data_IF_750817633905
#
_entry.id   IF_750817633905
#
_cell.length_a   1.000
_cell.length_b   1.000
_cell.length_c   1.000
_cell.angle_alpha   90.00
_cell.angle_beta   90.00
_cell.angle_gamma   90.00
#
_symmetry.space_group_name_H-M   'P 1'
#
loop_
_entity.id
_entity.type
_entity.pdbx_description
1 polymer ?
#
# COMPACT_ATOMS: atom_id res chain seq x y z
N UNK A 1 13.87 -10.87 1.62
CA UNK A 1 13.05 -9.34 2.35
C UNK A 1 12.59 -10.06 3.50
N UNK A 2 12.87 -9.08 4.60
CA UNK A 2 12.46 -9.03 5.73
C UNK A 2 11.02 -8.44 5.94
N UNK A 3 10.09 -9.35 6.61
CA UNK A 3 8.86 -8.20 7.12
C UNK A 3 9.04 -6.79 7.65
N UNK A 4 9.67 -6.93 8.03
CA UNK A 4 10.03 -5.54 9.04
C UNK A 4 10.51 -4.24 7.83
N UNK A 5 11.27 -4.63 6.82
CA UNK A 5 11.46 -3.71 5.48
C UNK A 5 10.07 -3.25 5.17
N UNK A 6 9.36 -4.07 4.66
CA UNK A 6 8.02 -4.26 4.22
C UNK A 6 6.77 -3.27 4.62
N UNK A 7 7.02 -3.73 6.01
CA UNK A 7 6.17 -2.73 6.70
C UNK A 7 6.27 -1.28 6.95
N UNK A 8 7.91 -0.85 6.90
CA UNK A 8 8.59 0.47 7.38
C UNK A 8 8.32 1.01 6.06
N UNK A 9 8.30 0.42 4.72
CA UNK A 9 7.99 1.05 3.59
C UNK A 9 6.39 1.50 3.46
N UNK A 10 5.24 0.61 3.55
CA UNK A 10 4.44 0.54 3.83
C UNK A 10 3.87 1.51 5.04
N UNK A 11 4.65 1.84 5.63
CA UNK A 11 4.69 3.06 6.36
C UNK A 11 4.66 4.32 6.22
N UNK A 12 6.00 4.48 5.63
CA UNK A 12 6.67 5.34 4.28
C UNK A 12 5.94 5.61 3.38
N UNK A 13 4.62 4.73 2.60
CA UNK A 13 3.96 5.13 1.76
C UNK A 13 2.85 5.97 2.39
N UNK A 14 2.30 5.58 3.43
CA UNK A 14 1.14 6.35 4.19
C UNK A 14 1.95 7.93 5.06
N UNK A 15 2.88 7.83 5.19
CA UNK A 15 3.83 9.37 5.81
C UNK A 15 4.02 10.06 4.02
N UNK A 16 3.89 9.44 3.26
CA UNK A 16 4.41 10.30 2.06
C UNK A 16 3.52 11.26 1.71
N UNK A 17 2.20 11.64 2.02
CA UNK A 17 1.92 12.77 2.12
C UNK A 17 2.26 13.89 2.59
N UNK A 18 3.08 13.57 3.88
CA UNK A 18 3.83 14.92 3.91
C UNK A 18 5.17 15.75 3.77
N UNK A 19 5.31 14.72 2.56
CA UNK A 19 6.43 15.27 1.39
C UNK A 19 6.43 16.21 1.21
N UNK A 20 6.88 17.30 1.04
CA UNK A 20 6.62 18.37 0.02
C UNK A 20 7.06 18.00 -1.96
N UNK A 21 6.37 17.70 -2.12
CA UNK A 21 6.19 17.16 -3.09
C UNK A 21 5.24 18.35 -4.11
N UNK A 22 6.25 18.72 -5.78
CA UNK A 22 5.47 19.38 -6.55
C UNK A 22 4.22 18.37 -7.18
N UNK A 23 4.20 17.56 -6.55
CA UNK A 23 3.55 16.15 -7.57
C UNK A 23 2.32 16.16 -6.56
N UNK A 24 0.79 16.11 -6.61
CA UNK A 24 0.34 16.23 -5.54
C UNK A 24 -0.67 14.73 -5.66
N UNK A 25 0.11 14.00 -6.75
CA UNK A 25 -0.35 12.38 -6.16
C UNK A 25 -0.33 11.83 -5.27
N UNK A 26 -0.95 10.43 -4.91
CA UNK A 26 -0.84 9.93 -3.39
C UNK A 26 -0.59 8.64 -4.24
N UNK A 27 -1.03 8.33 -5.02
CA UNK A 27 -0.94 6.31 -5.35
C UNK A 27 -1.08 5.73 -4.64
N UNK A 28 -0.87 4.41 -4.91
CA UNK A 28 -1.52 3.07 -4.17
C UNK A 28 -0.51 1.80 -3.81
N UNK A 29 -0.46 0.84 -3.33
CA UNK A 29 0.15 -0.34 -2.92
C UNK A 29 -0.74 -1.19 -2.99
N UNK A 30 -0.12 -2.18 -4.40
CA UNK A 30 -1.76 -3.51 -4.19
C UNK A 30 -0.31 -4.39 -3.38
N UNK A 31 -1.08 -5.04 -2.98
CA UNK A 31 0.00 -6.07 -2.28
C UNK A 31 -0.43 -7.48 -2.20
N UNK A 32 0.54 -8.20 -2.84
CA UNK A 32 0.12 -9.76 -4.00
C UNK A 32 0.83 -10.67 -3.14
N UNK A 33 0.08 -11.48 -2.18
CA UNK A 33 0.49 -12.50 -1.82
C UNK A 33 -0.27 -13.73 -1.21
N UNK A 34 0.69 -14.45 -0.42
CA UNK A 34 0.01 -15.86 0.55
C UNK A 34 -1.63 -15.28 1.67
N UNK A 35 -2.11 -16.09 1.75
CA UNK A 35 -3.84 -15.72 2.30
C UNK A 35 -4.15 -14.57 3.08
N UNK A 36 -5.19 -14.74 2.87
CA UNK A 36 -5.82 -13.19 3.93
C UNK A 36 -5.57 -12.95 5.19
N UNK A 37 -5.25 -13.68 6.04
CA UNK A 37 -4.97 -13.76 7.18
C UNK A 37 -3.49 -13.14 7.49
N UNK A 38 -2.32 -13.31 6.45
CA UNK A 38 -1.68 -12.74 6.70
C UNK A 38 -1.88 -10.85 6.21
N UNK A 39 -2.26 -10.96 4.94
CA UNK A 39 -2.02 -9.79 4.59
C UNK A 39 -2.99 -9.01 5.23
N UNK A 40 -3.74 -9.26 6.12
CA UNK A 40 -4.83 -8.25 7.09
C UNK A 40 -3.91 -7.98 8.42
N UNK A 41 -3.26 -9.09 8.57
CA UNK A 41 -2.45 -8.83 9.68
C UNK A 41 -1.16 -7.87 9.70
N UNK A 42 -0.86 -7.65 8.37
CA UNK A 42 0.47 -6.48 8.03
C UNK A 42 0.01 -5.39 7.39
N UNK A 43 -1.52 -5.41 7.20
CA UNK A 43 -2.49 -4.17 7.32
C UNK A 43 -2.28 -3.31 8.39
N UNK A 44 -2.87 -3.92 9.43
CA UNK A 44 -3.78 -3.49 10.66
C UNK A 44 -2.55 -3.22 11.65
N UNK A 45 -1.44 -4.11 11.56
CA UNK A 45 0.08 -3.92 12.20
C UNK A 45 0.53 -2.56 11.58
N UNK A 46 0.50 -1.94 10.08
CA UNK A 46 1.06 -0.79 9.65
C UNK A 46 0.01 0.22 9.86
N UNK A 47 -1.10 0.07 9.44
CA UNK A 47 -1.95 1.04 9.89
C UNK A 47 -3.36 0.98 10.62
N UNK A 48 -3.18 0.14 11.62
CA UNK A 48 -4.20 0.06 12.69
C UNK A 48 -4.17 1.01 14.11
N UNK A 49 -2.46 1.23 13.93
CA UNK A 49 -2.42 2.92 14.86
C UNK A 49 -2.73 4.20 14.50
N UNK A 50 -2.76 4.49 12.79
CA UNK A 50 -3.19 5.45 12.38
C UNK A 50 -4.36 5.96 12.05
N UNK A 51 -5.09 7.08 12.90
CA UNK A 51 -6.26 7.33 13.86
C UNK A 51 -7.42 7.97 11.99
N UNK A 52 -6.80 8.15 11.25
CA UNK A 52 -6.79 8.42 9.88
C UNK A 52 -6.64 7.90 8.61
N UNK A 53 -6.36 6.25 8.76
CA UNK A 53 -6.51 5.19 8.26
C UNK A 53 -7.45 4.40 8.46
N UNK A 54 -8.24 4.00 7.29
CA UNK A 54 -9.52 3.71 7.45
C UNK A 54 -9.13 2.05 6.78
N UNK A 55 -9.33 1.30 7.43
CA UNK A 55 -9.35 -0.38 6.80
C UNK A 55 -10.53 -0.74 6.46
N UNK A 56 -10.64 -1.11 5.19
CA UNK A 56 -12.34 -1.68 4.71
C UNK A 56 -12.04 -3.26 3.94
N UNK A 57 -13.09 -3.56 4.42
CA UNK A 57 -13.24 -5.29 4.17
C UNK A 57 -14.45 -5.05 2.82
N UNK A 58 -15.09 -4.21 3.05
CA UNK A 58 -16.26 -3.73 1.74
C UNK A 58 -16.51 -2.30 1.45
N UNK A 59 -16.61 -1.86 0.17
CA UNK A 59 -17.29 -0.51 -0.02
C UNK A 59 -18.40 -0.54 -0.61
N UNK A 60 -18.82 -0.03 -1.06
CA UNK A 60 -19.59 0.53 -1.91
C UNK A 60 -19.62 2.26 -2.49
N UNK A 61 -20.21 2.32 -3.55
CA UNK A 61 -20.08 3.75 -3.81
C UNK A 61 -20.78 5.23 -3.25
N UNK A 62 -21.59 5.20 -2.49
CA UNK A 62 -22.93 5.80 -2.00
C UNK A 62 -21.85 6.06 -0.37
N UNK A 63 -21.31 4.96 -0.02
CA UNK A 63 -20.12 5.40 1.54
C UNK A 63 -18.93 6.42 0.22
N UNK A 64 -18.23 5.97 -0.28
CA UNK A 64 -17.48 6.62 -0.90
C UNK A 64 -17.53 8.16 -0.83
N UNK A 65 -19.12 8.28 -1.81
CA UNK A 65 -19.45 9.69 -1.78
C UNK A 65 -20.04 10.35 -0.09
N UNK A 66 -19.75 9.58 0.72
CA UNK A 66 -20.01 10.36 2.12
C UNK A 66 -19.09 10.66 2.60
N UNK A 67 -17.51 9.69 2.29
CA UNK A 67 -16.66 10.12 3.37
C UNK A 67 -15.69 10.79 2.45
N UNK A 68 -16.10 11.05 1.30
CA UNK A 68 -15.40 12.36 0.08
C UNK A 68 -14.97 13.68 1.10
N UNK A 69 -16.18 14.00 1.71
CA UNK A 69 -15.61 15.18 2.65
C UNK A 69 -15.03 15.60 3.62
N UNK A 70 -14.51 14.47 3.96
CA UNK A 70 -13.88 13.79 5.24
C UNK A 70 -12.52 13.41 4.53
N UNK A 71 -12.26 12.79 3.88
CA UNK A 71 -11.18 12.83 2.68
C UNK A 71 -10.70 14.58 1.85
N UNK A 72 -11.64 14.97 2.02
CA UNK A 72 -10.99 16.33 1.33
C UNK A 72 -10.80 17.25 2.72
N UNK A 73 -11.15 17.03 3.33
CA UNK A 73 -10.37 17.81 4.55
C UNK A 73 -9.38 17.40 5.20
N UNK A 74 -8.81 16.03 4.94
CA UNK A 74 -7.61 15.25 5.10
C UNK A 74 -7.84 14.37 6.66
N UNK A 75 -9.37 14.55 7.26
CA UNK A 75 -9.75 13.65 8.54
C UNK A 75 -9.35 12.14 8.24
N UNK A 76 -9.75 11.46 6.56
CA UNK A 76 -9.57 10.39 6.23
C UNK A 76 -7.60 10.65 5.24
N UNK A 77 -7.20 10.16 4.97
CA UNK A 77 -5.89 9.75 4.38
C UNK A 77 -5.24 8.64 3.33
N UNK A 78 -5.37 7.68 4.03
CA UNK A 78 -5.36 6.51 3.68
C UNK A 78 -6.60 5.43 3.73
N UNK A 79 -6.98 5.00 2.40
CA UNK A 79 -8.09 3.27 2.75
C UNK A 79 -7.25 2.31 2.60
N UNK A 80 -7.57 1.32 3.25
CA UNK A 80 -6.93 -0.11 3.26
C UNK A 80 -8.02 -1.37 3.11
N UNK A 81 -7.77 -1.75 1.97
CA UNK A 81 -8.33 -3.03 1.57
C UNK A 81 -7.57 -4.30 2.08
N UNK A 82 -8.36 -4.82 3.00
CA UNK A 82 -7.65 -5.81 3.21
C UNK A 82 -7.92 -7.13 2.21
N UNK A 83 -8.97 -7.02 1.44
CA UNK A 83 -9.48 -7.95 0.25
C UNK A 83 -10.13 -7.29 -0.43
N UNK A 84 -9.18 -7.15 -1.73
CA UNK A 84 -9.24 -6.47 -2.87
C UNK A 84 -11.25 -7.43 -3.57
N UNK A 85 -10.74 -8.49 -3.84
CA UNK A 85 -11.81 -9.36 -4.17
C UNK A 85 -13.29 -9.00 -3.86
N UNK A 86 -13.00 -8.51 -2.62
CA UNK A 86 -14.46 -8.65 -1.88
C UNK A 86 -15.63 -7.22 -3.17
N UNK A 87 -14.91 -5.97 -3.70
CA UNK A 87 -15.24 -5.15 -4.35
C UNK A 87 -16.14 -6.05 -5.45
N UNK A 88 -15.40 -7.07 -6.32
CA UNK A 88 -15.95 -7.70 -7.72
C UNK A 88 -16.95 -8.80 -6.75
N UNK A 89 -17.07 -9.49 -5.53
CA UNK A 89 -18.21 -10.70 -5.72
C UNK A 89 -18.89 -10.20 -5.87
N UNK A 90 -19.76 -9.08 -5.79
CA UNK A 90 -21.22 -8.65 -5.99
C UNK A 90 -21.75 -8.11 -6.98
N UNK A 91 -21.22 -7.18 -7.86
CA UNK A 91 -21.72 -7.24 -9.43
C UNK A 91 -20.46 -6.48 -10.34
N UNK A 92 -19.93 -7.08 -10.98
CA UNK A 92 -18.95 -6.45 -12.12
C UNK A 92 -19.22 -5.19 -12.83
N UNK A 93 -20.33 -4.61 -12.87
CA UNK A 93 -20.49 -3.54 -13.43
C UNK A 93 -20.30 -2.36 -11.71
N UNK A 94 -20.65 -2.65 -10.76
CA UNK A 94 -20.20 -1.76 -9.78
C UNK A 94 -19.15 -1.78 -9.37
N UNK A 95 -18.25 -3.10 -9.77
CA UNK A 95 -16.88 -3.19 -9.46
C UNK A 95 -15.82 -2.27 -9.96
N UNK A 96 -16.38 -1.85 -11.45
CA UNK A 96 -15.88 -0.93 -12.25
C UNK A 96 -15.69 0.41 -11.95
N UNK A 97 -17.25 0.45 -11.37
CA UNK A 97 -17.59 2.25 -10.53
C UNK A 97 -16.47 2.18 -9.61
N UNK A 98 -16.64 1.49 -8.62
CA UNK A 98 -16.07 1.57 -7.59
C UNK A 98 -14.01 1.92 -7.83
N UNK A 99 -13.79 0.70 -8.61
CA UNK A 99 -12.07 1.07 -9.60
C UNK A 99 -12.02 2.35 -10.11
N UNK A 100 -13.21 3.01 -10.82
CA UNK A 100 -13.07 4.43 -11.44
C UNK A 100 -12.74 5.21 -10.11
N UNK A 101 -13.58 5.49 -9.30
CA UNK A 101 -13.24 6.21 -7.86
C UNK A 101 -11.91 5.94 -7.27
N UNK A 102 -11.49 4.84 -7.02
CA UNK A 102 -10.36 4.36 -6.37
C UNK A 102 -9.35 5.06 -6.98
N UNK A 103 -9.15 5.05 -8.82
CA UNK A 103 -8.72 5.51 -9.16
C UNK A 103 -8.48 7.39 -9.17
N UNK A 104 -9.58 7.87 -8.91
CA UNK A 104 -9.40 9.28 -9.09
C UNK A 104 -9.13 9.79 -7.57
N UNK A 105 -9.30 8.52 -6.98
CA UNK A 105 -8.66 9.20 -5.52
C UNK A 105 -7.43 9.29 -5.41
N UNK A 106 -6.40 8.57 -6.00
CA UNK A 106 -4.96 8.06 -5.79
C UNK A 106 -4.12 8.93 -6.41
N UNK A 107 -4.83 9.58 -7.89
CA UNK A 107 -4.00 10.63 -8.58
C UNK A 107 -4.80 12.07 -8.54
N UNK A 108 -5.68 12.11 -9.35
CA UNK A 108 -6.51 13.43 -10.11
C UNK A 108 -6.99 14.04 -8.92
N UNK A 109 -7.61 13.19 -7.74
CA UNK A 109 -8.50 13.53 -6.79
C UNK A 109 -9.69 13.71 -7.08
N UNK A 110 -10.41 12.99 -6.56
CA UNK A 110 -12.13 12.84 -6.33
C UNK A 110 -12.64 14.10 -5.92
N UNK A 111 -13.95 14.47 -6.94
CA UNK A 111 -14.55 15.79 -7.46
C UNK A 111 -15.99 14.99 -7.50
N UNK A 112 -17.17 16.04 -7.15
CA UNK A 112 -18.17 15.79 -7.48
C UNK A 112 -18.51 15.96 -9.13
N UNK A 113 -19.71 15.12 -9.68
CA UNK A 113 -19.90 15.60 -10.74
C UNK A 113 -20.32 16.87 -11.30
N UNK A 114 -19.80 17.81 -12.84
CA UNK A 114 -19.45 18.49 -12.86
C UNK A 114 -21.02 19.20 -12.65
N UNK A 115 -21.90 18.86 -12.59
CA UNK A 115 -23.47 19.48 -13.17
C UNK A 115 -23.72 19.82 -11.36
N UNK A 116 -23.07 19.53 -10.52
CA UNK A 116 -23.40 19.92 -9.11
C UNK A 116 -22.62 21.42 -8.77
N UNK A 117 -23.30 22.23 -7.86
CA UNK A 117 -22.51 23.97 -7.89
C UNK A 117 -21.20 24.00 -8.10
N UNK A 118 -20.79 25.06 -9.14
CA UNK A 118 -19.55 25.33 -9.51
C UNK A 118 -19.24 26.21 -8.51
N UNK A 119 -20.10 26.79 -7.58
CA UNK A 119 -19.86 27.84 -6.16
C UNK A 119 -19.39 26.80 -5.50
N UNK A 120 -19.96 25.94 -4.86
CA UNK A 120 -19.03 24.47 -4.36
C UNK A 120 -17.74 24.12 -4.77
N UNK A 121 -16.63 25.02 -5.16
CA UNK A 121 -15.25 24.53 -5.83
C UNK A 121 -14.79 23.34 -4.54
N UNK A 122 -15.51 22.65 -4.10
CA UNK A 122 -15.05 21.30 -3.52
C UNK A 122 -14.00 20.72 -3.70
N UNK A 123 -12.63 21.06 -2.46
CA UNK A 123 -11.38 20.46 -2.70
C UNK A 123 -11.63 19.11 -3.16
N UNK A 124 -10.27 18.22 -4.09
CA UNK A 124 -10.51 17.45 -4.63
C UNK A 124 -9.44 16.29 -3.62
N UNK A 125 -10.46 15.60 -3.07
CA UNK A 125 -10.55 14.15 -2.09
C UNK A 125 -8.68 14.02 -2.45
N UNK A 126 -7.70 13.51 -2.24
CA UNK A 126 -6.66 12.44 -2.58
C UNK A 126 -6.21 12.01 -1.08
N UNK A 127 -6.24 10.33 -1.68
CA UNK A 127 -6.03 9.62 -0.36
C UNK A 127 -4.80 8.57 -0.96
N UNK A 128 -3.89 7.76 0.00
CA UNK A 128 -3.34 6.92 -0.65
C UNK A 128 -4.03 5.59 0.15
N UNK A 129 -4.03 5.01 -0.97
CA UNK A 129 -4.77 3.34 -1.18
C UNK A 129 -3.44 2.26 -0.88
N UNK A 130 -3.93 1.64 -0.36
CA UNK A 130 -3.57 0.32 -0.04
C UNK A 130 -4.33 -0.95 -0.32
N UNK A 131 -4.33 -2.40 -1.43
CA UNK A 131 -5.19 -3.08 -1.38
C UNK A 131 -4.31 -4.40 -1.80
N UNK A 132 -5.13 -5.34 -0.78
CA UNK A 132 -4.33 -6.61 -0.74
C UNK A 132 -5.23 -7.85 -1.58
N UNK A 133 -4.47 -8.43 -2.10
CA UNK A 133 -5.47 -9.69 -2.63
C UNK A 133 -4.29 -10.88 -3.29
N UNK A 134 -4.75 -12.16 -3.93
CA UNK A 134 -4.45 -13.38 -4.27
C UNK A 134 -3.17 -13.47 -5.06
N UNK A 135 -2.44 -13.66 -5.40
CA UNK A 135 -1.73 -13.86 -6.95
C UNK A 135 -2.38 -14.32 -7.88
N UNK A 136 -3.75 -15.59 -7.83
CA UNK A 136 -4.74 -15.94 -8.47
C UNK A 136 -5.77 -14.84 -8.87
N UNK A 137 -5.77 -13.99 -8.22
CA UNK A 137 -6.82 -13.22 -8.15
C UNK A 137 -6.32 -12.17 -8.86
N UNK A 138 -4.69 -11.59 -8.39
CA UNK A 138 -3.78 -10.33 -9.40
C UNK A 138 -3.98 -10.81 -10.74
N UNK A 139 -3.46 -12.29 -10.98
CA UNK A 139 -3.41 -12.92 -12.44
C UNK A 139 -5.01 -12.66 -13.12
N UNK A 140 -5.87 -13.03 -12.89
CA UNK A 140 -7.20 -13.11 -13.42
C UNK A 140 -7.44 -11.86 -13.92
N UNK A 141 -7.33 -10.73 -12.77
CA UNK A 141 -7.70 -9.00 -13.36
C UNK A 141 -6.45 -8.42 -14.15
N UNK A 142 -5.25 -8.73 -13.90
CA UNK A 142 -4.39 -7.92 -14.47
C UNK A 142 -4.38 -7.84 -15.67
N UNK A 143 -4.75 -7.96 -16.73
CA UNK A 143 -4.98 -7.28 -18.46
C UNK A 143 -5.85 -6.21 -18.10
N UNK A 144 -7.32 -6.53 -17.92
CA UNK A 144 -8.47 -5.45 -17.63
C UNK A 144 -8.03 -4.17 -16.46
N UNK A 145 -6.89 -4.25 -15.56
CA UNK A 145 -6.33 -3.38 -15.21
C UNK A 145 -5.50 -2.78 -15.94
N UNK A 146 -4.67 -3.18 -16.57
CA UNK A 146 -3.91 -2.45 -16.83
C UNK A 146 -4.81 -1.79 -18.35
N UNK A 147 -5.63 -2.82 -19.25
CA UNK A 147 -6.93 -1.65 -19.93
C UNK A 147 -6.95 -0.54 -19.83
N UNK A 148 -7.41 -0.74 -18.53
CA UNK A 148 -8.51 0.73 -17.93
C UNK A 148 -7.42 1.39 -17.02
N UNK A 149 -6.16 1.22 -16.98
CA UNK A 149 -4.83 1.72 -16.13
C UNK A 149 -5.84 2.17 -14.67
N UNK A 150 -6.03 1.38 -13.98
CA UNK A 150 -6.16 0.93 -13.07
C UNK A 150 -4.56 0.62 -12.01
N UNK A 151 -3.89 -0.57 -13.00
CA UNK A 151 -2.36 -0.91 -12.58
C UNK A 151 -1.31 0.04 -12.14
N UNK A 152 -1.43 1.29 -13.57
CA UNK A 152 -0.44 2.42 -13.82
C UNK A 152 -0.82 2.88 -12.26
N UNK A 153 -1.54 3.47 -11.20
CA UNK A 153 -1.85 3.59 -10.39
C UNK A 153 -1.27 3.57 -9.17
N UNK A 154 -0.75 2.61 -8.94
CA UNK A 154 -0.46 1.43 -8.23
C UNK A 154 0.91 0.93 -8.15
N UNK A 155 1.82 0.76 -7.23
CA UNK A 155 3.23 -0.43 -6.96
C UNK A 155 2.53 -2.14 -6.89
N UNK A 156 2.81 -2.92 -7.43
CA UNK A 156 2.84 -3.78 -6.72
C UNK A 156 3.62 -4.64 -6.60
N UNK A 157 3.23 -5.01 -5.19
CA UNK A 157 4.33 -5.65 -4.38
C UNK A 157 3.94 -6.99 -4.15
N UNK A 158 4.79 -7.80 -4.72
CA UNK A 158 4.66 -9.42 -4.67
C UNK A 158 5.17 -10.05 -3.88
N UNK A 159 5.01 -10.87 -3.24
CA UNK A 159 5.82 -11.40 -2.26
C UNK A 159 4.74 -13.04 -2.00
N UNK A 160 5.78 -13.96 -1.16
CA UNK A 160 5.68 -15.21 -0.99
C UNK A 160 6.61 -15.54 0.69
N UNK A 161 5.34 -16.34 1.25
CA UNK A 161 6.33 -16.67 2.62
C UNK A 161 7.75 -17.64 1.92
N UNK A 162 8.87 -17.30 2.65
CA UNK A 162 9.84 -18.36 3.02
C UNK A 162 9.49 -19.93 3.26
N UNK A 163 9.15 -19.69 4.63
CA UNK A 163 8.46 -21.01 4.87
C UNK A 163 6.30 -20.98 4.61
N UNK A 164 6.40 -22.05 3.43
CA UNK A 164 4.98 -21.79 3.15
C UNK A 164 3.83 -22.58 4.34
N UNK A 165 4.60 -23.07 5.11
CA UNK A 165 3.61 -23.74 6.16
C UNK A 165 3.53 -23.03 7.39
N UNK A 166 4.17 -22.07 7.26
CA UNK A 166 4.25 -20.82 8.34
C UNK A 166 2.70 -20.90 8.90
N UNK A 167 1.79 -20.30 8.21
CA UNK A 167 0.30 -20.05 8.27
C UNK A 167 -0.69 -21.25 8.79
N UNK A 168 -0.10 -22.42 8.10
CA UNK A 168 -0.82 -23.39 8.44
C UNK A 168 -0.61 -24.10 10.15
N UNK A 169 1.01 -23.91 10.53
CA UNK A 169 1.46 -24.33 11.65
C UNK A 169 1.06 -23.17 12.83
N UNK A 170 0.73 -22.19 12.08
CA UNK A 170 0.05 -21.16 13.66
C UNK A 170 -0.93 -21.34 13.72
N UNK A 171 -2.21 -22.10 12.92
CA UNK A 171 -3.31 -22.10 12.61
C UNK A 171 -3.74 -23.47 13.29
N UNK A 172 -3.05 -24.03 13.03
CA UNK A 172 -2.85 -25.68 14.32
C UNK A 172 -2.11 -25.75 14.96
N UNK A 173 -1.48 -24.50 15.68
CA UNK A 173 -1.41 -24.07 17.21
C UNK A 173 -1.96 -23.27 17.64
N UNK A 174 -3.12 -22.40 16.86
CA UNK A 174 -3.79 -21.30 17.54
C UNK A 174 -2.95 -20.64 17.93
N UNK A 175 -1.75 -20.16 17.53
CA UNK A 175 -1.35 -18.87 17.98
C UNK A 175 -1.32 -17.61 16.82
N UNK A 176 -0.71 -16.51 17.35
CA UNK A 176 -0.88 -15.38 16.49
C UNK A 176 -0.05 -15.45 15.39
N UNK A 177 0.08 -14.84 14.57
CA UNK A 177 1.75 -14.25 14.32
C UNK A 177 2.10 -12.77 14.34
N UNK A 178 2.88 -12.52 14.94
CA UNK A 178 3.47 -11.63 15.50
C UNK A 178 4.31 -11.50 14.61
N UNK A 179 4.54 -10.29 13.91
CA UNK A 179 5.36 -9.54 12.86
C UNK A 179 6.12 -9.01 13.47
N UNK A 180 6.04 -8.23 14.20
CA UNK A 180 6.87 -7.11 15.18
C UNK A 180 6.35 -5.74 15.10
N UNK A 181 6.86 -4.91 15.65
CA UNK A 181 6.55 -3.65 15.90
C UNK A 181 7.04 -2.58 14.46
N UNK A 182 6.20 -1.90 13.97
CA UNK A 182 7.26 -0.53 13.37
C UNK A 182 7.39 0.73 14.42
N UNK A 183 8.11 1.22 14.66
CA UNK A 183 8.40 2.31 15.04
C UNK A 183 7.73 3.62 14.37
N UNK A 184 6.41 3.47 15.03
CA UNK A 184 5.70 5.06 14.56
C UNK A 184 6.35 6.36 14.68
N UNK A 185 6.68 6.71 13.53
CA UNK A 185 7.11 8.36 13.92
C UNK A 185 6.81 9.09 12.96
N UNK A 186 5.69 10.13 13.43
CA UNK A 186 4.73 10.97 12.51
C UNK A 186 5.76 12.43 13.06
N UNK A 187 5.40 13.08 11.90
CA UNK A 187 6.09 14.71 11.55
C UNK A 187 5.44 15.34 12.23
N UNK A 188 4.23 15.74 13.38
CA UNK A 188 3.58 16.18 14.10
C UNK A 188 3.18 17.54 12.64
N UNK A 189 3.53 18.71 13.06
CA UNK A 189 3.31 19.59 12.41
C UNK A 189 4.48 20.13 10.87
N UNK A 190 5.57 19.57 11.03
CA UNK A 190 6.49 19.28 10.39
C UNK A 190 6.19 18.48 9.12
N UNK A 191 6.32 19.58 7.91
CA UNK A 191 6.31 18.39 6.36
C UNK A 191 7.98 18.17 6.17
N UNK A 192 8.01 17.30 5.23
CA UNK A 192 9.09 16.12 5.18
C UNK A 192 10.04 16.68 3.84
N UNK A 193 10.90 17.40 4.06
CA UNK A 193 11.79 18.16 2.95
C UNK A 193 11.57 16.96 1.76
N UNK A 194 11.39 16.80 0.62
CA UNK A 194 11.85 16.40 -0.69
C UNK A 194 13.22 16.62 -0.92
N UNK A 195 14.32 15.47 -0.84
CA UNK A 195 15.82 15.51 -0.53
C UNK A 195 16.24 14.17 -1.73
N UNK A 196 15.23 13.59 -2.65
CA UNK A 196 16.16 13.12 -3.63
C UNK A 196 17.43 13.24 -4.47
N UNK A 197 18.25 12.77 -4.30
CA UNK A 197 19.40 13.29 -5.46
C UNK A 197 18.99 12.53 -6.67
N UNK A 198 20.23 12.78 -7.64
CA UNK A 198 20.12 12.18 -8.86
C UNK A 198 20.24 10.78 -9.10
N UNK A 199 21.53 10.25 -8.14
CA UNK A 199 21.64 9.05 -7.99
C UNK A 199 20.95 8.43 -7.51
N UNK A 200 19.95 8.38 -6.45
CA UNK A 200 18.60 7.69 -6.24
C UNK A 200 17.78 7.72 -6.75
N UNK A 201 17.37 9.01 -7.91
CA UNK A 201 16.08 8.67 -8.47
C UNK A 201 17.00 7.88 -9.76
N UNK A 202 18.15 7.80 -9.85
CA UNK A 202 18.63 6.41 -10.97
C UNK A 202 18.26 5.04 -10.50
N UNK A 203 18.22 5.01 -9.12
CA UNK A 203 18.14 3.73 -8.17
C UNK A 203 17.05 3.14 -8.26
N UNK A 204 16.05 4.52 -8.55
CA UNK A 204 14.27 3.94 -7.92
C UNK A 204 14.08 3.73 -8.84
N UNK A 205 14.20 4.52 -10.36
CA UNK A 205 13.77 3.85 -11.69
C UNK A 205 14.16 3.00 -11.89
N UNK A 206 15.62 2.43 -11.57
CA UNK A 206 15.86 0.77 -11.78
C UNK A 206 15.09 0.34 -11.39
N UNK A 207 14.60 0.00 -9.65
CA UNK A 207 13.91 -1.07 -9.21
C UNK A 207 12.89 -1.06 -10.03
N UNK A 208 12.04 0.26 -10.33
CA UNK A 208 11.03 -0.10 -11.04
C UNK A 208 10.93 -0.75 -12.87
N UNK A 209 12.14 -0.90 -13.11
CA UNK A 209 12.07 -1.23 -14.43
C UNK A 209 11.27 -2.25 -14.77
N UNK A 210 11.15 -3.34 -13.97
CA UNK A 210 9.97 -4.47 -14.11
C UNK A 210 8.40 -4.26 -14.36
N UNK A 211 7.93 -2.92 -13.38
CA UNK A 211 6.81 -2.66 -13.74
C UNK A 211 6.55 -2.21 -14.74
N UNK A 212 7.33 -1.13 -15.20
CA UNK A 212 7.46 -0.48 -16.86
C UNK A 212 7.19 -1.37 -17.98
N UNK A 213 8.65 -2.24 -17.71
CA UNK A 213 7.90 -3.60 -18.87
C UNK A 213 6.70 -4.22 -18.99
N UNK A 214 5.96 -4.15 -17.76
CA UNK A 214 4.70 -4.59 -18.32
C UNK A 214 3.68 -3.94 -18.62
N UNK A 215 3.78 -2.60 -19.13
CA UNK A 215 2.96 -1.38 -20.09
C UNK A 215 2.60 -1.12 -18.41
N UNK A 216 2.84 -0.99 -17.78
CA UNK A 216 2.48 -0.18 -16.57
C UNK A 216 3.13 1.09 -16.13
N UNK A 217 2.76 2.34 -15.90
CA UNK A 217 3.37 3.46 -15.86
C UNK A 217 3.44 3.98 -14.19
N UNK A 218 4.10 2.96 -13.42
CA UNK A 218 4.27 2.78 -12.11
C UNK A 218 4.05 3.91 -11.36
N UNK A 219 3.27 4.63 -10.29
CA UNK A 219 3.55 6.12 -9.86
C UNK A 219 4.81 6.21 -9.07
N UNK A 220 6.07 6.98 -9.54
CA UNK A 220 7.41 7.08 -9.34
C UNK A 220 7.38 8.53 -8.85
N UNK A 221 6.73 9.11 -8.42
CA UNK A 221 6.32 9.79 -7.55
C UNK A 221 6.20 8.97 -6.05
N UNK A 222 5.03 8.17 -6.28
CA UNK A 222 4.90 7.43 -4.30
C UNK A 222 6.37 6.93 -4.19
N UNK A 223 7.07 6.42 -5.06
CA UNK A 223 8.75 5.76 -4.74
C UNK A 223 9.74 6.70 -4.49
N UNK A 224 9.67 7.83 -4.71
CA UNK A 224 10.12 8.84 -4.37
C UNK A 224 10.09 9.59 -3.18
N UNK A 225 8.72 10.11 -3.42
CA UNK A 225 8.28 10.12 -1.40
C UNK A 225 8.37 9.16 -0.64
N UNK A 226 8.57 8.13 -0.62
CA UNK A 226 8.33 6.91 0.12
C UNK A 226 9.97 6.72 0.36
N UNK A 227 10.82 7.26 -0.42
CA UNK A 227 12.21 7.18 -0.26
C UNK A 227 12.82 8.60 0.62
N UNK A 228 11.98 9.59 0.61
CA UNK A 228 12.15 10.99 1.43
C UNK A 228 11.95 10.76 2.85
N UNK A 229 10.38 9.77 3.04
CA UNK A 229 10.17 9.82 4.34
C UNK A 229 11.03 8.56 5.14
N UNK A 230 11.54 7.65 4.02
CA UNK A 230 12.55 6.83 5.07
C UNK A 230 14.03 7.11 5.19
N UNK A 231 14.38 8.60 4.53
CA UNK A 231 15.56 9.05 5.06
C UNK A 231 15.54 10.30 6.06
N UNK A 232 14.40 10.46 6.11
CA UNK A 232 14.01 10.87 7.61
C UNK A 232 13.39 10.16 8.68
N UNK A 233 12.99 9.26 8.26
CA UNK A 233 12.50 8.05 9.37
C UNK A 233 14.35 7.80 10.22
N UNK A 234 15.02 7.22 9.25
CA UNK A 234 16.60 6.62 9.25
C UNK A 234 17.13 7.53 8.83
N UNK A 235 18.50 7.20 9.00
CA UNK A 235 20.06 7.66 8.41
C UNK A 235 19.93 6.93 6.70
N UNK A 236 20.04 7.82 6.02
CA UNK A 236 20.34 7.62 4.70
C UNK A 236 20.81 5.99 4.18
N UNK A 237 22.08 5.75 4.80
CA UNK A 237 22.66 3.88 4.40
C UNK A 237 21.15 2.95 4.96
N UNK A 238 20.64 3.35 6.07
CA UNK A 238 19.57 2.60 6.22
C UNK A 238 18.28 2.34 5.58
N UNK A 239 17.96 3.75 4.67
CA UNK A 239 17.06 3.87 3.98
C UNK A 239 17.30 3.76 3.07
N UNK A 240 18.42 3.40 2.17
CA UNK A 240 18.46 2.77 0.72
C UNK A 240 18.51 1.07 1.45
N UNK A 241 19.02 0.86 2.47
CA UNK A 241 18.91 -0.88 2.60
C UNK A 241 17.19 -0.95 2.66
N UNK A 242 17.01 -0.40 3.46
CA UNK A 242 15.22 -0.66 3.69
C UNK A 242 14.63 -0.82 2.15
N UNK A 243 14.85 0.45 1.34
CA UNK A 243 14.47 0.33 -0.26
C UNK A 243 14.91 -0.70 -1.23
N UNK A 244 15.87 -0.83 -0.78
CA UNK A 244 16.62 -2.12 -1.56
C UNK A 244 15.47 -3.31 -1.43
N UNK A 245 15.57 -3.49 -0.38
CA UNK A 245 14.73 -5.21 0.43
C UNK A 245 13.70 -5.10 0.20
N UNK A 246 12.97 -3.92 -0.07
CA UNK A 246 11.37 -3.63 -0.28
C UNK A 246 11.34 -3.64 -1.95
N UNK A 247 12.63 -2.82 -2.50
CA UNK A 247 12.35 -3.41 -3.83
C UNK A 247 12.76 -4.63 -4.56
N UNK A 248 12.33 -5.71 -3.71
CA UNK A 248 12.55 -7.59 -4.24
C UNK A 248 10.79 -7.50 -4.77
N UNK A 249 10.39 -6.99 -3.68
CA UNK A 249 8.58 -7.29 -3.77
C UNK A 249 8.00 -6.59 -4.88
N UNK A 250 8.50 -5.71 -5.49
CA UNK A 250 7.92 -4.46 -6.70
C UNK A 250 8.78 -4.73 -8.38
N UNK A 251 9.79 -6.28 -8.16
CA UNK A 251 10.59 -7.05 -9.43
C UNK A 251 9.61 -7.69 -9.76
N UNK A 252 9.87 -8.63 -10.92
CA UNK A 252 8.96 -9.17 -11.77
C UNK A 252 8.38 -10.62 -11.46
N UNK A 253 9.26 -11.17 -9.84
CA UNK A 253 8.87 -12.07 -9.75
C UNK A 253 9.21 -11.72 -8.16
N UNK A 254 8.42 -12.33 -7.13
CA UNK A 254 7.58 -12.43 -6.00
C UNK A 254 8.91 -12.43 -4.78
N UNK A 255 8.87 -11.25 -4.40
CA UNK A 255 10.01 -11.54 -2.60
C UNK A 255 9.69 -13.06 -1.98
N UNK A 256 10.79 -13.30 -2.00
CA UNK A 256 10.78 -13.81 -0.55
C UNK A 256 10.79 -13.35 0.96
N UNK A 257 9.51 -13.35 1.00
CA UNK A 257 9.14 -13.03 2.76
C UNK A 257 9.38 -13.69 4.14
N UNK A 258 10.79 -13.43 4.34
CA UNK A 258 10.98 -13.70 5.82
C UNK A 258 10.17 -13.23 6.97
N UNK A 259 9.68 -14.01 7.82
CA UNK A 259 8.76 -14.08 9.31
C UNK A 259 9.89 -13.82 10.09
N UNK A 260 9.62 -12.88 11.67
CA UNK A 260 10.68 -12.95 12.54
C UNK A 260 10.49 -14.37 13.21
N UNK A 261 11.89 -14.70 13.87
CA UNK A 261 12.60 -16.42 14.48
C UNK A 261 10.82 -16.93 14.91
N UNK A 262 10.65 -15.74 15.72
CA UNK A 262 9.65 -16.46 16.80
C UNK A 262 8.00 -16.90 16.02
N UNK A 263 8.15 -16.31 14.81
CA UNK A 263 6.86 -16.84 14.06
C UNK A 263 7.05 -17.95 13.14
N UNK A 264 8.62 -18.45 13.04
CA UNK A 264 8.99 -19.51 12.41
C UNK A 264 9.11 -20.33 13.35
N UNK A 265 9.12 -20.23 14.72
CA UNK A 265 9.33 -21.62 15.68
C UNK A 265 8.18 -22.36 15.90
N UNK A 266 8.09 -23.72 15.38
CA UNK A 266 6.91 -24.81 15.98
C UNK A 266 7.08 -25.18 17.71
N UNK A 267 6.81 -24.45 18.09
CA UNK A 267 6.73 -24.99 19.74
C UNK A 267 7.68 -24.64 20.74
N UNK A 268 8.44 -23.44 20.90
CA UNK A 268 9.55 -22.78 21.62
C UNK A 268 8.38 -22.29 23.08
N UNK A 269 8.76 -22.50 24.07
CA UNK A 269 7.96 -22.51 25.49
C UNK A 269 6.69 -22.74 25.87
N UNK A 270 6.19 -24.29 26.23
CA UNK A 270 5.79 -24.47 27.18
C UNK A 270 5.91 -25.32 27.58
N UNK A 271 7.18 -26.00 28.44
CA UNK A 271 7.41 -27.53 28.94
C UNK A 271 7.61 -26.26 30.80
N UNK A 272 7.05 -26.67 31.59
CA UNK A 272 7.03 -26.17 33.14
C UNK A 272 7.40 -24.51 33.16
#
# INVERSE_FOLDING_TARGET
>A
MKIQNLQEALDAAYLSKYVESPFKTRGGILLIGPPETLRTTIIDNVFGEYPDAFVLSDINVKQLNEMREDMAAGKITALAFSELSKIYARNPAVAKNIEGHIMALVEEGFSLASFQDKRMSSSKARVFVIAACTEKFYGQRFTEWTDSGFSRRFLHCMYRLENPWALADAQEHRTLIELGDVKLKLPGNRRIKWNVEESEMKMIRKTLRHQFMKGISTPFNLSANMFCVLKWKFDAAEARRIWMDFSECIQGEAATLELPEAANSPGARKRE
#
